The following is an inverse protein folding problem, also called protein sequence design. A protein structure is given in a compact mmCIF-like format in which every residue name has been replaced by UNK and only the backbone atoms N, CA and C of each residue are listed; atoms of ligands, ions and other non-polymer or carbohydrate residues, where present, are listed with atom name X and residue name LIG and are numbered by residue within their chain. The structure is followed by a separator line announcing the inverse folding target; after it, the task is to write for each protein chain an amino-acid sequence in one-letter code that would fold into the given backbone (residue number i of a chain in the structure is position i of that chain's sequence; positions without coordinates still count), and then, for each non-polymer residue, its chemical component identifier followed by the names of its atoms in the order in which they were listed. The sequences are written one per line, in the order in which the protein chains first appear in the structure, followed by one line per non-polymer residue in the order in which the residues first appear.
data_IF_613856178973
#
_entry.id   IF_613856178973
#
_cell.length_a   1.000
_cell.length_b   1.000
_cell.length_c   1.000
_cell.angle_alpha   90.00
_cell.angle_beta   90.00
_cell.angle_gamma   90.00
#
_symmetry.space_group_name_H-M   'P 1'
#
loop_
_entity.id
_entity.type
_entity.pdbx_description
1 polymer ?
#
# COMPACT_ATOMS: atom_id res chain seq x y z
N UNK A 1 -11.88 -17.43 -4.99
CA UNK A 1 -10.94 -18.21 -5.36
C UNK A 1 -11.85 -20.32 -5.08
N UNK A 2 -11.51 -20.19 -6.33
CA UNK A 2 -11.99 -21.80 -6.80
C UNK A 2 -11.17 -23.02 -5.54
N UNK A 3 -12.11 -23.48 -4.77
CA UNK A 3 -11.77 -24.49 -3.61
C UNK A 3 -10.46 -25.47 -4.03
N UNK A 4 -10.98 -25.87 -5.62
CA UNK A 4 -10.07 -26.70 -6.55
C UNK A 4 -8.65 -26.33 -7.30
N UNK A 5 -8.37 -24.58 -7.00
CA UNK A 5 -7.07 -24.35 -7.10
C UNK A 5 -6.16 -24.13 -5.92
N UNK A 6 -6.67 -24.34 -4.92
CA UNK A 6 -5.84 -24.51 -3.99
C UNK A 6 -4.93 -26.11 -3.51
N UNK A 7 -5.94 -27.19 -4.43
CA UNK A 7 -5.48 -28.54 -4.06
C UNK A 7 -4.04 -28.93 -5.03
N UNK A 8 -3.65 -27.67 -5.69
CA UNK A 8 -2.34 -27.17 -6.72
C UNK A 8 -1.23 -27.61 -6.16
N UNK A 9 -0.68 -28.66 -6.08
CA UNK A 9 0.80 -29.22 -5.69
C UNK A 9 1.48 -28.56 -4.72
N UNK A 10 1.14 -27.86 -3.85
CA UNK A 10 1.46 -27.38 -2.11
C UNK A 10 2.64 -28.01 -1.61
N UNK A 11 1.77 -29.58 -1.80
CA UNK A 11 2.59 -30.87 -0.88
C UNK A 11 4.36 -31.21 -2.07
N UNK A 12 3.82 -31.04 -3.07
CA UNK A 12 4.90 -31.54 -4.11
C UNK A 12 5.76 -30.94 -4.48
N UNK A 13 5.98 -29.65 -4.61
CA UNK A 13 6.64 -28.80 -4.76
C UNK A 13 7.60 -27.87 -3.49
N UNK A 14 8.86 -27.64 -3.28
CA UNK A 14 9.30 -26.59 -2.70
C UNK A 14 9.11 -25.75 -2.56
N UNK A 15 8.56 -24.49 -2.07
CA UNK A 15 8.92 -22.72 -2.04
C UNK A 15 9.34 -21.91 -1.03
N UNK A 16 11.07 -20.95 -1.75
CA UNK A 16 11.69 -20.38 -0.83
C UNK A 16 10.45 -19.32 -0.28
N UNK A 17 10.26 -18.52 -1.02
CA UNK A 17 9.30 -17.22 -0.97
C UNK A 17 7.87 -17.11 -1.43
N UNK A 18 6.85 -16.60 -0.87
CA UNK A 18 5.40 -16.18 -1.33
C UNK A 18 6.19 -14.41 -2.29
N UNK A 19 5.34 -14.35 -3.30
CA UNK A 19 5.97 -13.24 -3.87
C UNK A 19 4.54 -12.44 -4.09
N UNK A 20 4.29 -11.27 -4.28
CA UNK A 20 3.19 -10.79 -5.03
C UNK A 20 2.19 -9.24 -4.49
N UNK A 21 1.37 -8.90 -5.10
CA UNK A 21 0.60 -7.81 -4.41
C UNK A 21 0.10 -7.74 -3.04
N UNK A 22 -0.03 -6.91 -2.13
CA UNK A 22 -0.12 -7.02 -0.80
C UNK A 22 -1.55 -7.48 -0.72
N UNK A 23 -2.73 -7.07 -1.73
CA UNK A 23 -3.90 -6.83 -1.37
C UNK A 23 -4.36 -8.63 -1.73
N UNK A 24 -3.69 -9.19 -2.97
CA UNK A 24 -3.94 -10.31 -3.68
C UNK A 24 -3.36 -11.51 -2.05
N UNK A 25 -1.67 -11.23 -1.72
CA UNK A 25 -1.31 -11.76 -0.30
C UNK A 25 -2.12 -11.68 0.96
N UNK A 26 -2.97 -11.02 0.83
CA UNK A 26 -3.68 -10.77 2.64
C UNK A 26 -5.08 -11.25 2.07
N UNK A 27 -5.54 -11.15 1.03
CA UNK A 27 -7.00 -12.45 0.78
C UNK A 27 -6.58 -14.05 1.14
N UNK A 28 -5.56 -13.91 0.67
CA UNK A 28 -5.54 -15.72 0.59
C UNK A 28 -4.93 -15.70 1.56
N UNK A 29 -3.64 -14.86 2.49
CA UNK A 29 -3.82 -15.11 3.75
C UNK A 29 -4.84 -15.29 4.85
N UNK A 30 -6.32 -14.54 4.84
CA UNK A 30 -7.23 -14.87 5.67
C UNK A 30 -7.74 -16.04 4.97
N UNK A 31 -7.65 -15.99 3.81
CA UNK A 31 -8.45 -17.69 3.26
C UNK A 31 -8.12 -18.99 3.58
N UNK A 32 -6.42 -18.64 3.99
CA UNK A 32 -5.69 -19.76 4.80
C UNK A 32 -6.13 -19.82 6.34
N UNK A 33 -6.41 -18.83 6.86
CA UNK A 33 -6.73 -18.63 8.40
C UNK A 33 -8.23 -19.51 8.95
N UNK A 34 -9.08 -19.25 7.41
CA UNK A 34 -10.93 -19.53 7.33
C UNK A 34 -10.52 -21.21 7.45
N UNK A 35 -9.46 -21.54 6.70
CA UNK A 35 -9.17 -23.10 6.44
C UNK A 35 -8.81 -23.84 7.55
N UNK A 36 -7.82 -23.09 9.19
CA UNK A 36 -7.07 -23.45 9.36
C UNK A 36 -5.58 -23.62 8.99
N UNK A 37 -5.35 -23.38 8.06
CA UNK A 37 -4.37 -23.98 7.41
C UNK A 37 -2.91 -22.66 7.71
N UNK A 38 -1.75 -23.75 8.15
CA UNK A 38 -0.67 -23.11 8.24
C UNK A 38 0.53 -23.06 7.34
N UNK A 39 0.68 -22.17 6.56
CA UNK A 39 1.34 -22.75 5.10
C UNK A 39 2.93 -23.22 4.98
N UNK A 40 3.22 -22.73 6.20
CA UNK A 40 4.87 -23.39 6.40
C UNK A 40 4.70 -24.96 6.98
N UNK A 41 3.49 -25.27 7.27
CA UNK A 41 3.35 -26.76 7.77
C UNK A 41 3.28 -27.30 6.23
N UNK A 42 2.31 -26.91 5.66
CA UNK A 42 2.38 -27.61 4.01
C UNK A 42 3.74 -27.06 2.99
N UNK A 43 4.28 -26.17 3.38
CA UNK A 43 5.22 -25.69 2.53
C UNK A 43 6.48 -25.85 3.60
N UNK A 44 7.30 -26.08 3.90
CA UNK A 44 8.56 -26.68 5.13
C UNK A 44 9.52 -25.19 4.36
N UNK A 45 9.90 -25.82 3.51
CA UNK A 45 11.15 -24.88 2.80
C UNK A 45 10.87 -23.31 2.36
N UNK A 46 9.56 -22.73 2.90
CA UNK A 46 9.01 -21.58 2.74
C UNK A 46 9.76 -20.54 3.91
N UNK A 47 10.35 -19.71 3.44
CA UNK A 47 11.45 -18.85 4.39
C UNK A 47 10.76 -17.18 4.47
N UNK A 48 10.03 -16.36 3.56
CA UNK A 48 9.75 -15.16 3.84
C UNK A 48 8.09 -14.85 2.45
N UNK A 49 7.68 -13.90 3.15
CA UNK A 49 6.63 -13.46 2.09
C UNK A 49 7.02 -12.04 1.68
N UNK A 50 7.04 -11.64 0.44
CA UNK A 50 7.67 -10.36 -0.20
C UNK A 50 6.19 -9.64 -0.72
N UNK A 51 5.80 -9.05 -0.45
CA UNK A 51 4.65 -7.62 -0.59
C UNK A 51 5.06 -6.66 -1.52
N UNK A 52 5.07 -6.46 -2.89
CA UNK A 52 5.03 -5.53 -3.76
C UNK A 52 3.81 -4.90 -4.09
N UNK A 53 3.98 -3.38 -4.77
CA UNK A 53 3.22 -2.95 -5.54
C UNK A 53 2.40 -2.42 -4.76
N UNK A 54 2.02 -2.19 -3.71
CA UNK A 54 1.45 -2.02 -2.62
C UNK A 54 1.56 -1.96 -1.08
N UNK A 55 1.35 -0.45 -0.84
CA UNK A 55 1.87 -0.73 1.07
C UNK A 55 1.53 -1.71 1.79
N UNK A 56 2.46 -2.45 2.48
CA UNK A 56 1.74 -3.52 3.54
C UNK A 56 2.06 -3.07 4.92
N UNK A 57 0.93 -2.86 5.13
CA UNK A 57 0.50 -2.24 6.89
C UNK A 57 1.19 -3.49 7.47
N UNK A 58 1.46 -2.44 8.92
CA UNK A 58 2.07 -3.72 10.21
C UNK A 58 0.65 -5.04 10.67
N UNK A 59 -0.21 -4.44 10.41
CA UNK A 59 -1.42 -5.07 10.22
C UNK A 59 -1.32 -5.89 9.08
N UNK A 60 -1.13 -5.66 7.93
CA UNK A 60 -1.11 -6.98 6.97
C UNK A 60 -0.11 -7.64 6.94
N UNK A 61 0.97 -7.67 7.45
CA UNK A 61 2.20 -8.04 7.82
C UNK A 61 1.65 -9.19 8.87
N UNK A 62 0.77 -9.13 10.31
CA UNK A 62 0.41 -9.53 11.13
C UNK A 62 -0.56 -10.68 10.52
N UNK A 63 -1.71 -10.61 9.31
CA UNK A 63 -2.73 -11.20 9.09
C UNK A 63 -1.52 -12.58 8.56
N UNK A 64 -0.46 -11.76 7.52
CA UNK A 64 -0.06 -12.64 6.47
C UNK A 64 1.16 -13.82 7.45
N UNK A 65 1.64 -13.20 8.39
CA UNK A 65 2.43 -14.00 9.32
C UNK A 65 1.74 -14.71 9.84
N UNK A 66 0.84 -14.61 10.33
CA UNK A 66 -0.36 -15.37 11.21
C UNK A 66 -0.49 -17.00 10.23
N UNK A 67 -0.69 -16.43 9.05
CA UNK A 67 -1.44 -17.15 8.08
C UNK A 67 -0.17 -18.43 7.52
N UNK A 68 1.05 -17.66 7.46
CA UNK A 68 2.30 -18.58 6.36
C UNK A 68 3.38 -18.55 7.15
N UNK A 69 3.43 -18.14 8.47
CA UNK A 69 3.98 -19.02 9.48
C UNK A 69 5.84 -18.01 9.80
N UNK A 70 5.69 -17.28 8.81
CA UNK A 70 7.06 -16.88 8.05
C UNK A 70 6.65 -15.17 7.85
N UNK A 71 8.24 -14.54 7.99
CA UNK A 71 8.17 -13.18 8.39
C UNK A 71 7.59 -12.34 6.92
N UNK A 72 6.72 -11.19 6.79
CA UNK A 72 6.37 -10.32 5.75
C UNK A 72 7.14 -9.21 5.69
N UNK A 73 7.82 -9.16 4.41
CA UNK A 73 8.60 -7.70 4.29
C UNK A 73 8.07 -7.08 3.14
N UNK A 74 8.34 -5.89 3.24
CA UNK A 74 8.18 -4.95 1.57
C UNK A 74 9.09 -4.39 0.80
N UNK A 75 8.80 -4.76 -0.86
CA UNK A 75 9.35 -4.45 -1.97
C UNK A 75 9.01 -3.29 -2.40
N UNK A 76 10.14 -2.00 -2.76
CA UNK A 76 9.39 -0.65 -3.10
C UNK A 76 10.48 -0.75 -4.36
N UNK A 77 9.71 -0.55 -5.33
CA UNK A 77 10.46 -0.33 -6.98
C UNK A 77 9.10 0.29 -7.82
N UNK A 78 9.83 0.94 -8.91
CA UNK A 78 8.85 1.00 -9.90
C UNK A 78 9.22 0.11 -11.31
N UNK A 79 8.37 0.31 -12.79
CA UNK A 79 8.26 -0.02 -13.98
C UNK A 79 10.14 0.89 -14.46
N UNK A 80 9.95 2.24 -14.03
CA UNK A 80 11.08 2.65 -14.64
C UNK A 80 12.36 2.49 -13.75
N UNK A 81 12.53 2.19 -12.89
CA UNK A 81 13.96 1.96 -12.36
C UNK A 81 14.19 0.86 -11.53
N UNK A 82 13.20 0.02 -11.43
CA UNK A 82 13.17 -1.60 -11.24
C UNK A 82 13.38 -1.19 -9.87
N UNK A 83 14.07 -2.15 -9.00
CA UNK A 83 14.07 -2.13 -7.36
C UNK A 83 14.62 -0.98 -6.88
N UNK A 84 13.93 0.16 -6.07
CA UNK A 84 14.42 0.81 -5.36
C UNK A 84 15.20 0.74 -3.39
N UNK A 85 13.93 -0.44 -3.04
CA UNK A 85 14.29 -0.35 -2.00
C UNK A 85 13.78 -1.76 -1.16
N UNK A 86 14.02 -2.97 -0.59
CA UNK A 86 13.72 -3.74 0.18
C UNK A 86 13.08 -3.67 1.83
N UNK A 87 12.36 -4.33 2.59
CA UNK A 87 12.57 -4.19 3.72
C UNK A 87 13.54 -5.67 4.23
N UNK A 88 14.71 -5.44 5.23
CA UNK A 88 14.92 -6.86 5.99
C UNK A 88 14.09 -7.73 6.72
N UNK A 89 14.46 -8.50 7.61
CA UNK A 89 13.73 -9.36 8.48
C UNK A 89 13.58 -8.44 9.52
N UNK A 90 13.88 -7.26 10.00
CA UNK A 90 14.43 -6.95 11.11
C UNK A 90 13.61 -5.05 10.48
N UNK A 91 12.37 -5.47 9.30
CA UNK A 91 11.97 -3.98 9.44
C UNK A 91 12.51 -2.91 8.62
N UNK A 92 13.94 -2.89 8.82
CA UNK A 92 14.88 -2.23 7.71
C UNK A 92 15.00 -1.72 6.39
N UNK A 93 14.69 -0.47 6.13
CA UNK A 93 14.53 -0.34 4.84
C UNK A 93 15.89 -0.65 3.99
N UNK A 94 16.46 -1.15 3.22
CA UNK A 94 17.55 -1.08 2.35
C UNK A 94 17.25 -0.49 1.24
N UNK A 95 18.07 0.66 0.68
CA UNK A 95 18.42 0.77 -0.54
C UNK A 95 18.90 0.12 -1.20
N UNK A 96 18.86 -0.26 -2.94
CA UNK A 96 19.41 -0.57 -3.76
C UNK A 96 20.60 0.08 -4.34
N UNK A 97 21.38 0.47 -3.89
CA UNK A 97 22.35 1.73 -4.09
C UNK A 97 23.11 1.41 -5.15
N UNK A 98 23.44 0.24 -5.48
CA UNK A 98 24.47 -0.55 -6.30
C UNK A 98 23.70 -0.26 -8.02
N UNK A 99 22.01 -0.23 -8.00
CA UNK A 99 21.29 -0.13 -8.93
C UNK A 99 21.22 1.43 -9.34
N UNK A 100 20.58 2.73 -8.02
CA UNK A 100 19.95 3.93 -8.19
C UNK A 100 21.03 4.48 -7.56
N UNK A 101 20.93 5.79 -8.17
CA UNK A 101 21.02 6.88 -7.16
C UNK A 101 19.81 7.66 -7.16
N UNK A 102 19.66 7.51 -5.24
CA UNK A 102 18.67 8.38 -4.50
C UNK A 102 18.97 9.64 -4.14
N UNK A 103 17.81 10.31 -4.65
CA UNK A 103 17.76 11.68 -3.76
C UNK A 103 16.01 12.10 -3.14
N UNK A 104 16.55 12.96 -2.10
CA UNK A 104 15.15 13.12 -1.10
C UNK A 104 15.30 14.59 -0.89
N UNK A 105 14.43 15.02 -1.83
CA UNK A 105 13.72 16.41 -2.13
C UNK A 105 12.77 17.72 -0.94
N UNK A 106 13.07 18.50 -0.88
CA UNK A 106 11.77 19.11 -0.44
C UNK A 106 11.00 19.76 -1.24
N UNK A 107 9.96 20.69 -1.06
CA UNK A 107 8.85 21.09 -2.09
C UNK A 107 9.66 22.25 -2.88
N UNK A 108 10.82 22.54 -2.22
CA UNK A 108 11.65 23.53 -2.86
C UNK A 108 12.87 23.32 -4.03
N UNK A 109 12.71 22.06 -3.37
CA UNK A 109 14.22 21.19 -4.40
C UNK A 109 15.22 21.04 -4.06
N UNK A 110 15.55 21.70 -2.92
CA UNK A 110 16.92 21.31 -1.90
C UNK A 110 16.76 20.25 -1.41
N UNK A 111 17.93 19.53 -1.06
CA UNK A 111 18.10 18.84 -0.64
C UNK A 111 17.87 17.99 0.96
N UNK A 112 17.00 17.18 1.39
CA UNK A 112 16.73 16.81 3.01
C UNK A 112 17.53 16.84 3.56
N UNK A 113 18.28 17.04 4.62
CA UNK A 113 19.26 16.99 5.47
C UNK A 113 18.59 16.31 6.87
N UNK A 114 18.78 15.71 7.58
CA UNK A 114 18.45 14.77 9.37
C UNK A 114 17.18 14.22 8.90
N UNK A 115 16.21 14.25 9.75
CA UNK A 115 15.02 13.63 9.50
C UNK A 115 14.07 14.78 9.07
N UNK A 116 13.33 14.20 7.99
CA UNK A 116 12.46 14.95 6.99
C UNK A 116 11.43 14.28 5.95
N UNK A 117 10.00 14.78 5.55
CA UNK A 117 9.51 14.29 4.43
C UNK A 117 9.85 15.41 3.16
N UNK A 118 10.46 14.22 1.92
CA UNK A 118 10.40 14.40 0.85
C UNK A 118 9.98 13.84 -0.52
N UNK A 119 10.28 14.29 -1.57
CA UNK A 119 9.74 13.56 -2.68
C UNK A 119 11.29 12.95 -3.04
N UNK A 120 10.57 11.84 -3.41
CA UNK A 120 11.49 10.51 -4.06
C UNK A 120 12.20 11.35 -5.45
N UNK A 121 13.16 11.28 -5.87
CA UNK A 121 14.01 11.45 -7.25
C UNK A 121 15.39 10.31 -7.79
N UNK A 122 14.95 9.44 -8.68
CA UNK A 122 15.67 8.89 -8.60
C UNK A 122 16.78 8.91 -9.98
N UNK A 123 17.67 8.36 -10.34
CA UNK A 123 19.05 8.17 -11.57
C UNK A 123 19.28 6.39 -11.47
N UNK A 124 18.69 6.18 -12.62
CA UNK A 124 18.97 4.85 -12.83
C UNK A 124 20.41 4.45 -13.01
N UNK A 125 21.23 3.69 -12.37
CA UNK A 125 23.05 3.94 -12.89
C UNK A 125 23.20 2.73 -14.04
N UNK A 126 21.96 1.76 -14.42
CA UNK A 126 22.62 0.93 -15.44
C UNK A 126 22.01 0.88 -16.57
N UNK A 127 20.45 1.42 -16.43
CA UNK A 127 19.41 1.74 -17.90
C UNK A 127 20.05 2.92 -18.72
N UNK A 128 21.30 1.59 -19.49
CA UNK A 128 21.32 2.93 -20.95
C UNK A 128 20.92 3.27 -22.07
N UNK A 129 19.82 2.36 -22.10
CA UNK A 129 18.97 2.36 -23.31
C UNK A 129 17.86 3.68 -23.17
N UNK A 130 17.39 3.85 -21.83
CA UNK A 130 16.09 4.80 -21.75
C UNK A 130 17.06 5.19 -19.84
N UNK A 131 17.58 5.84 -20.56
CA UNK A 131 18.53 6.52 -19.06
C UNK A 131 17.70 7.53 -18.30
N UNK A 132 17.14 7.19 -17.27
CA UNK A 132 15.94 7.73 -16.24
C UNK A 132 16.99 8.79 -15.26
N UNK A 133 17.58 9.90 -15.60
CA UNK A 133 18.13 10.89 -14.61
C UNK A 133 17.42 11.91 -14.10
N UNK A 134 17.89 12.10 -12.65
CA UNK A 134 16.81 12.95 -12.24
C UNK A 134 15.47 12.72 -11.84
N UNK A 135 15.24 11.50 -12.00
CA UNK A 135 13.45 10.98 -12.42
C UNK A 135 12.53 11.25 -11.16
N UNK A 136 12.00 12.52 -10.86
CA UNK A 136 10.83 12.33 -10.31
C UNK A 136 9.66 11.03 -10.10
N UNK A 137 9.62 10.42 -9.87
CA UNK A 137 8.87 9.53 -9.57
C UNK A 137 7.28 9.61 -8.57
N UNK A 138 7.22 10.37 -8.31
CA UNK A 138 5.82 10.82 -7.66
C UNK A 138 5.22 10.29 -6.52
N UNK A 139 6.39 9.79 -5.84
CA UNK A 139 6.45 9.26 -4.56
C UNK A 139 7.14 10.28 -3.38
N UNK A 140 6.58 10.08 -1.68
CA UNK A 140 7.11 11.04 -0.96
C UNK A 140 7.24 9.98 0.26
N UNK A 141 8.33 10.26 0.76
CA UNK A 141 9.14 9.45 2.06
C UNK A 141 9.33 10.45 3.52
N UNK A 142 9.13 9.97 4.80
CA UNK A 142 9.97 9.94 5.87
C UNK A 142 11.34 9.51 5.52
N UNK A 143 12.04 10.09 5.81
CA UNK A 143 13.74 9.77 5.69
C UNK A 143 14.41 10.49 6.76
N UNK A 144 15.66 9.57 7.01
CA UNK A 144 16.57 10.36 7.70
C UNK A 144 17.82 10.55 6.90
N UNK A 145 18.23 11.75 6.70
CA UNK A 145 19.67 12.06 5.59
C UNK A 145 20.49 11.99 6.34
N UNK A 146 22.15 11.58 6.07
CA UNK A 146 22.98 11.81 7.29
C UNK A 146 23.87 11.91 5.61
N UNK A 147 25.23 12.39 5.99
CA UNK A 147 25.93 12.53 4.49
C UNK A 147 26.60 11.22 4.31
N UNK A 148 26.84 9.86 4.95
CA UNK A 148 26.75 8.60 4.70
C UNK A 148 25.54 8.06 4.06
N UNK A 149 24.47 8.04 4.33
CA UNK A 149 23.25 7.45 3.98
C UNK A 149 21.63 8.14 3.85
N UNK A 150 20.43 7.48 3.10
CA UNK A 150 19.43 7.88 3.59
C UNK A 150 18.63 6.75 4.02
N UNK A 151 18.08 6.75 4.91
CA UNK A 151 17.54 5.87 5.64
C UNK A 151 15.97 6.08 5.08
N UNK A 152 15.05 5.47 4.57
CA UNK A 152 13.55 5.27 4.21
C UNK A 152 12.70 5.28 5.92
N UNK A 153 12.07 5.75 6.41
CA UNK A 153 11.64 5.26 7.70
C UNK A 153 10.00 5.29 7.58
N UNK A 154 9.75 5.86 6.43
CA UNK A 154 7.95 5.20 5.85
C UNK A 154 7.69 5.74 4.31
N UNK A 155 7.11 5.19 3.68
CA UNK A 155 6.77 5.22 2.48
C UNK A 155 5.20 5.97 2.65
N UNK A 156 5.20 7.12 2.05
CA UNK A 156 3.89 7.89 2.21
C UNK A 156 2.97 7.81 1.16
N UNK A 157 3.57 7.21 0.17
CA UNK A 157 2.77 6.54 -1.07
C UNK A 157 2.76 8.60 -2.83
N UNK A 158 2.08 7.96 -3.67
CA UNK A 158 2.29 8.92 -4.42
C UNK A 158 1.64 10.51 -4.10
N UNK A 159 2.29 11.33 -4.46
CA UNK A 159 1.83 12.52 -4.79
C UNK A 159 0.27 13.06 -4.72
N UNK A 160 -0.53 12.34 -5.48
CA UNK A 160 -1.86 12.23 -6.26
C UNK A 160 -3.00 11.41 -5.20
N UNK A 161 -1.92 11.01 -4.22
CA UNK A 161 -2.43 9.88 -2.89
C UNK A 161 -2.70 10.75 -1.75
N UNK A 162 -2.56 12.38 -1.71
CA UNK A 162 -2.47 13.64 -0.67
C UNK A 162 -3.98 13.71 -0.33
N UNK A 163 -4.60 13.73 0.58
CA UNK A 163 -5.89 14.47 1.04
C UNK A 163 -5.40 16.02 2.08
N UNK A 164 -6.11 16.82 0.88
CA UNK A 164 -5.86 18.23 1.36
C UNK A 164 -7.15 18.08 2.14
N UNK A 165 -7.25 18.41 3.21
CA UNK A 165 -8.32 19.37 4.41
C UNK A 165 -8.67 20.81 4.34
N UNK A 166 -9.55 21.09 4.45
CA UNK A 166 -10.26 22.41 4.50
C UNK A 166 -9.69 23.60 5.42
N UNK A 167 -8.75 22.61 6.69
CA UNK A 167 -7.88 23.44 7.38
C UNK A 167 -6.30 23.62 6.58
N UNK A 168 -6.30 23.14 5.38
CA UNK A 168 -4.63 23.07 4.74
C UNK A 168 -4.31 22.24 5.34
N UNK A 169 -4.47 21.22 6.45
CA UNK A 169 -3.57 19.84 6.66
C UNK A 169 -3.81 18.92 5.70
N UNK A 170 -2.61 18.70 5.68
CA UNK A 170 -1.74 17.48 4.39
C UNK A 170 -2.15 16.00 5.37
N UNK A 171 -2.90 14.83 4.83
CA UNK A 171 -3.02 13.80 5.45
C UNK A 171 -3.01 13.10 4.25
N UNK A 172 -2.17 11.12 4.55
CA UNK A 172 -2.10 10.51 3.30
C UNK A 172 -3.56 9.62 3.23
N UNK A 173 -3.69 9.91 1.93
CA UNK A 173 -4.29 8.97 1.27
C UNK A 173 -4.71 7.92 1.53
N UNK A 174 -4.02 6.98 1.75
CA UNK A 174 -3.75 5.19 2.30
C UNK A 174 -3.86 5.30 3.17
N UNK A 175 -3.75 6.33 3.99
CA UNK A 175 -4.37 5.86 5.43
C UNK A 175 -5.66 5.92 5.78
N UNK A 176 -6.22 6.80 5.25
CA UNK A 176 -7.50 7.41 5.06
C UNK A 176 -8.02 6.21 4.43
N UNK A 177 -7.91 5.22 3.50
CA UNK A 177 -8.20 3.81 2.95
C UNK A 177 -8.24 2.78 4.05
N UNK A 178 -7.14 3.05 4.79
CA UNK A 178 -6.67 1.75 5.24
C UNK A 178 -7.89 2.14 6.89
N UNK A 179 -8.15 2.95 6.80
CA UNK A 179 -9.13 3.18 8.47
C UNK A 179 -10.57 3.02 8.04
N UNK A 180 -10.96 3.54 7.08
CA UNK A 180 -11.94 2.86 6.14
C UNK A 180 -12.60 1.40 5.72
N UNK A 181 -11.04 0.96 5.83
CA UNK A 181 -11.05 -0.82 5.12
C UNK A 181 -11.73 -1.75 6.20
N UNK A 182 -11.20 -1.44 7.17
CA UNK A 182 -11.26 -2.19 8.76
C UNK A 182 -13.20 -2.21 8.44
N UNK A 183 -13.78 -1.15 8.86
CA UNK A 183 -15.05 -0.59 8.79
C UNK A 183 -15.90 -1.56 7.68
N UNK A 184 -15.51 -1.35 6.81
CA UNK A 184 -16.35 -1.80 5.61
C UNK A 184 -15.97 -3.33 5.40
N UNK A 185 -14.90 -3.72 5.56
CA UNK A 185 -14.73 -5.52 6.01
C UNK A 185 -15.26 -6.20 6.66
N UNK A 186 -15.87 -5.52 7.60
CA UNK A 186 -16.53 -6.12 9.14
C UNK A 186 -17.96 -7.09 8.35
N UNK A 187 -18.09 -6.51 7.67
CA UNK A 187 -20.04 -6.23 6.96
C UNK A 187 -19.90 -7.93 6.19
N UNK A 188 -18.53 -8.21 5.88
CA UNK A 188 -18.42 -9.38 5.04
C UNK A 188 -18.86 -9.15 3.63
N UNK A 189 -19.57 -8.31 3.44
CA UNK A 189 -19.95 -8.32 1.91
C UNK A 189 -19.62 -7.09 1.11
N UNK A 190 -18.36 -6.86 1.68
CA UNK A 190 -17.45 -5.69 0.70
C UNK A 190 -16.57 -6.26 0.02
N UNK A 191 -16.72 -6.54 -1.57
CA UNK A 191 -15.18 -7.20 -2.31
C UNK A 191 -14.24 -5.93 -2.37
N UNK A 192 -14.31 -5.12 -3.24
CA UNK A 192 -13.71 -3.96 -3.32
C UNK A 192 -14.48 -2.55 -2.92
N UNK A 193 -13.30 -1.17 -2.61
CA UNK A 193 -13.48 -0.47 -2.83
C UNK A 193 -12.48 0.90 -2.87
N UNK A 194 -12.72 2.08 -3.35
CA UNK A 194 -12.00 3.37 -3.56
C UNK A 194 -12.63 4.85 -2.80
N UNK A 195 -11.55 5.79 -2.83
CA UNK A 195 -11.94 6.56 -1.99
C UNK A 195 -11.84 7.86 -3.24
N UNK A 196 -12.25 8.76 -3.61
CA UNK A 196 -11.94 9.95 -4.34
C UNK A 196 -12.57 11.07 -3.63
N UNK A 197 -11.63 11.71 -3.06
CA UNK A 197 -11.31 13.33 -2.61
C UNK A 197 -12.62 14.09 -3.47
N UNK A 198 -12.96 14.50 -3.48
CA UNK A 198 -13.87 15.74 -5.23
C UNK A 198 -14.07 16.81 -4.74
N UNK A 199 -13.85 17.51 -3.09
CA UNK A 199 -13.61 18.77 -2.64
C UNK A 199 -12.66 18.52 -1.36
N UNK A 200 -12.01 20.07 -1.07
CA UNK A 200 -11.37 19.76 0.21
C UNK A 200 -12.02 19.04 1.84
N UNK A 201 -13.74 19.04 1.42
CA UNK A 201 -14.40 19.08 2.83
C UNK A 201 -15.34 17.47 2.34
N UNK A 202 -15.34 17.15 0.93
CA UNK A 202 -16.10 16.13 0.28
C UNK A 202 -15.50 14.93 -0.12
N UNK A 203 -15.66 13.69 0.08
CA UNK A 203 -15.23 12.52 -0.38
C UNK A 203 -16.28 11.36 -1.14
N UNK A 204 -15.90 10.42 -1.78
CA UNK A 204 -16.79 9.72 -2.66
C UNK A 204 -16.14 8.23 -2.63
N UNK A 205 -16.82 7.42 -1.90
CA UNK A 205 -16.74 5.92 -1.82
C UNK A 205 -17.82 5.00 -2.49
N UNK A 206 -16.67 4.82 -3.79
CA UNK A 206 -17.21 3.91 -4.81
C UNK A 206 -16.86 2.38 -3.81
N UNK A 207 -17.95 1.68 -3.80
CA UNK A 207 -18.10 0.17 -3.31
C UNK A 207 -18.26 -0.73 -3.73
N UNK A 208 -17.95 -1.79 -4.32
CA UNK A 208 -18.73 -3.41 -5.03
C UNK A 208 -18.94 -4.24 -3.84
N UNK A 209 -20.45 -4.06 -3.76
CA UNK A 209 -20.76 -5.12 -2.07
C UNK A 209 -21.97 -5.78 -3.02
N UNK A 210 -22.21 -6.48 -2.62
CA UNK A 210 -23.34 -7.84 -2.24
C UNK A 210 -24.88 -6.48 -2.11
N UNK A 211 -24.42 -5.92 -1.35
CA UNK A 211 -25.78 -4.97 -0.68
C UNK A 211 -25.15 -3.76 -0.09
N UNK A 212 -25.98 -2.58 0.49
CA UNK A 212 -25.54 -1.23 0.62
C UNK A 212 -25.39 -1.33 1.79
N UNK A 213 -24.08 -0.35 2.52
CA UNK A 213 -23.17 -0.41 3.49
C UNK A 213 -24.36 0.27 4.34
N UNK A 214 -24.40 -0.58 5.74
CA UNK A 214 -25.49 -0.30 6.62
C UNK A 214 -25.48 1.13 7.00
N UNK A 215 -26.32 1.56 7.88
CA UNK A 215 -26.35 2.77 8.64
C UNK A 215 -25.09 3.02 10.08
N UNK A 216 -24.93 2.20 10.26
CA UNK A 216 -24.11 1.56 11.52
C UNK A 216 -22.45 1.81 10.76
N UNK A 217 -22.33 1.06 10.02
CA UNK A 217 -21.15 1.28 9.04
C UNK A 217 -20.91 2.76 8.58
N UNK A 218 -21.80 3.23 8.34
CA UNK A 218 -21.87 4.58 7.74
C UNK A 218 -21.48 5.23 9.18
N UNK A 219 -21.85 5.68 10.05
CA UNK A 219 -21.62 6.16 11.59
C UNK A 219 -20.36 6.15 12.03
N UNK A 220 -19.96 4.71 11.78
CA UNK A 220 -18.50 4.74 12.73
C UNK A 220 -17.20 5.17 11.25
N UNK A 221 -17.75 4.69 10.15
CA UNK A 221 -17.06 5.51 9.03
C UNK A 221 -16.76 7.02 9.32
N UNK A 222 -17.91 7.34 9.76
CA UNK A 222 -18.08 9.36 10.26
C UNK A 222 -17.43 9.54 11.24
N UNK A 223 -17.30 8.66 12.28
CA UNK A 223 -16.42 8.91 13.83
C UNK A 223 -15.32 8.94 13.37
N UNK A 224 -14.59 7.89 12.35
CA UNK A 224 -13.30 7.32 12.42
C UNK A 224 -12.76 8.91 11.35
N UNK A 225 -13.46 9.61 10.29
CA UNK A 225 -12.93 10.41 9.68
C UNK A 225 -13.15 11.68 10.69
N UNK A 226 -13.65 12.08 11.53
CA UNK A 226 -13.97 13.18 12.25
C UNK A 226 -12.61 13.07 13.31
N UNK A 227 -12.22 11.48 13.98
CA UNK A 227 -11.21 11.30 14.72
C UNK A 227 -9.75 11.60 14.25
N UNK A 228 -9.56 10.99 12.50
CA UNK A 228 -8.55 10.63 11.97
C UNK A 228 -7.94 11.83 11.26
N UNK A 229 -8.90 12.30 10.38
CA UNK A 229 -8.96 13.65 9.47
C UNK A 229 -9.30 14.93 10.33
N UNK A 230 -10.17 15.68 10.34
CA UNK A 230 -11.18 16.54 10.91
C UNK A 230 -12.60 16.24 11.44
N UNK A 231 -12.90 16.76 11.59
CA UNK A 231 -14.53 17.19 12.09
C UNK A 231 -15.21 18.07 10.17
N UNK A 232 -16.32 17.91 10.09
CA UNK A 232 -17.42 18.56 9.28
C UNK A 232 -16.67 17.65 7.70
N UNK A 233 -16.40 17.27 7.72
CA UNK A 233 -16.17 16.19 6.09
C UNK A 233 -16.61 15.47 6.05
N UNK A 234 -17.62 15.48 4.83
CA UNK A 234 -18.76 14.56 4.38
C UNK A 234 -18.34 13.77 3.22
N UNK A 235 -19.02 12.56 3.58
CA UNK A 235 -18.87 11.32 2.86
C UNK A 235 -19.84 10.74 1.79
N UNK A 236 -20.29 10.65 0.43
CA UNK A 236 -21.31 9.69 -0.01
C UNK A 236 -20.46 7.61 -0.45
N UNK A 237 -21.50 7.66 -0.61
CA UNK A 237 -21.13 6.02 -0.43
C UNK A 237 -21.81 5.34 -2.22
N UNK A 238 -20.99 5.09 -3.22
CA UNK A 238 -21.93 4.72 -4.27
C UNK A 238 -21.37 3.65 -4.49
N UNK A 239 -22.45 2.40 -4.43
CA UNK A 239 -22.33 0.99 -5.11
C UNK A 239 -22.02 1.24 -6.55
N UNK A 240 -21.33 0.44 -7.00
CA UNK A 240 -20.63 0.59 -8.62
C UNK A 240 -20.48 -1.06 -8.48
N UNK A 241 -20.71 -1.71 -10.26
CA UNK A 241 -20.88 -2.82 -10.49
C UNK A 241 -19.02 -3.30 -10.64
N UNK A 242 -18.21 -2.51 -10.92
CA UNK A 242 -16.82 -2.59 -10.60
C UNK A 242 -16.14 -1.54 -10.44
N UNK A 243 -14.53 -1.50 -9.99
CA UNK A 243 -13.39 -0.71 -9.89
C UNK A 243 -12.86 -0.63 -11.44
N UNK A 244 -12.64 0.64 -12.04
CA UNK A 244 -11.85 0.53 -12.52
C UNK A 244 -10.26 0.49 -12.41
N UNK A 245 -9.67 -0.40 -13.07
CA UNK A 245 -7.98 -0.54 -12.62
C UNK A 245 -7.41 0.57 -13.47
N UNK A 246 -6.33 0.78 -13.17
CA UNK A 246 -4.86 1.59 -14.12
C UNK A 246 -4.71 0.91 -15.13
N UNK A 247 -4.02 1.24 -16.07
CA UNK A 247 -3.24 0.47 -17.34
C UNK A 247 -3.03 -0.31 -16.85
N UNK A 248 -2.47 -0.58 -16.02
CA UNK A 248 -1.37 -1.53 -15.66
C UNK A 248 -2.11 -2.69 -14.74
N UNK A 249 -3.33 -2.43 -14.57
CA UNK A 249 -3.85 -3.79 -13.41
C UNK A 249 -3.99 -3.27 -12.01
N UNK A 250 -3.37 -2.36 -11.86
CA UNK A 250 -3.23 -1.88 -10.16
C UNK A 250 -5.11 -1.24 -10.04
N UNK A 251 -5.36 -1.36 -8.80
CA UNK A 251 -6.47 -0.98 -7.83
C UNK A 251 -5.81 0.41 -7.25
N UNK A 252 -6.28 1.65 -7.65
CA UNK A 252 -5.57 2.70 -6.97
C UNK A 252 -6.53 3.15 -6.03
N UNK A 253 -6.30 3.01 -4.45
CA UNK A 253 -7.06 2.75 -3.45
C UNK A 253 -7.25 4.18 -3.21
N UNK A 254 -7.08 5.27 -3.59
CA UNK A 254 -7.12 6.55 -3.03
C UNK A 254 -7.17 7.65 -4.57
N UNK A 255 -7.90 8.60 -4.68
CA UNK A 255 -8.07 9.80 -5.74
C UNK A 255 -8.04 10.93 -4.91
N UNK A 256 -7.17 11.37 -5.52
CA UNK A 256 -7.60 13.26 -5.45
C UNK A 256 -7.74 13.97 -6.90
N UNK A 257 -9.17 14.18 -6.92
CA UNK A 257 -9.85 14.53 -8.25
C UNK A 257 -10.02 16.22 -8.12
N UNK A 258 -9.14 16.53 -7.10
CA UNK A 258 -9.06 18.11 -7.27
C UNK A 258 -7.65 18.35 -7.90
N UNK A 259 -7.70 19.61 -9.15
CA UNK A 259 -6.79 19.90 -9.75
C UNK A 259 -5.46 21.35 -8.74
#
# INVERSE_FOLDING_TARGET
VDDRSLTFNIGKDSFDYVYGYTNSIVLFARYLIRKDVLLKKVCPSLKVCICTSENCTAEDKQIIERAFGVKAVNEYGTSEVDLIAFEDLEGVWRLSNENIFIEVLDEKGNHIHGDGEGRIVLTSLHNKAMPFIRYEIGDRALVNVTDEKITIRQLLGGVNDIVILPSGKKSSGISFYFITRKILEKSGNLKEFIIKQVAPDRFVFEVVSESDVSQTDRDLIQKNIDLYLEPGLNFEIVRVDSIKRTKAGKMKHFYSCMK
#
